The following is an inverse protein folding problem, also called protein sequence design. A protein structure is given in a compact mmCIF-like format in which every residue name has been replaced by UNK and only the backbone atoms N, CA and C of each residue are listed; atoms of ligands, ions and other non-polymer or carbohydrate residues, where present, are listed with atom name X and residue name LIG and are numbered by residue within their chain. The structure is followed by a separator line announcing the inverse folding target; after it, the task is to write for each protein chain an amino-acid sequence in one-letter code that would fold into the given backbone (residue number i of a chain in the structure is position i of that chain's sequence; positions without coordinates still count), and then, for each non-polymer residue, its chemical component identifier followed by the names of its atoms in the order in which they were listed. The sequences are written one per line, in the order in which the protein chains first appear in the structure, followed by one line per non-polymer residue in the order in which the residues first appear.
data_IF_850757683887
#
_entry.id   IF_850757683887
#
_cell.length_a   1.000
_cell.length_b   1.000
_cell.length_c   1.000
_cell.angle_alpha   90.00
_cell.angle_beta   90.00
_cell.angle_gamma   90.00
#
_symmetry.space_group_name_H-M   'P 1'
#
loop_
_entity.id
_entity.type
_entity.pdbx_description
1 polymer ?
#
# COMPACT_ATOMS: atom_id res chain seq x y z
N UNK A 1 -2.59 29.79 3.77
CA UNK A 1 -1.89 29.03 2.56
C UNK A 1 -1.36 27.26 3.22
N UNK A 2 -1.06 27.61 4.77
CA UNK A 2 -1.00 26.11 4.92
C UNK A 2 -2.20 25.32 4.77
N UNK A 3 -3.41 25.70 5.11
CA UNK A 3 -4.52 24.63 4.97
C UNK A 3 -4.71 23.75 3.60
N UNK A 4 -4.14 24.82 2.68
CA UNK A 4 -4.27 25.12 0.75
C UNK A 4 -3.76 23.51 1.12
N UNK A 5 -2.30 23.83 1.58
CA UNK A 5 -0.71 22.97 1.76
C UNK A 5 -1.29 21.08 2.18
N UNK A 6 -2.00 21.98 3.10
CA UNK A 6 -2.59 20.66 3.66
C UNK A 6 -3.49 19.40 3.34
N UNK A 7 -4.70 20.38 2.71
CA UNK A 7 -5.67 19.74 2.24
C UNK A 7 -4.90 19.03 0.60
N UNK A 8 -4.10 19.36 0.34
CA UNK A 8 -3.22 19.08 -1.16
C UNK A 8 -2.37 17.83 -0.85
N UNK A 9 -1.66 17.53 0.55
CA UNK A 9 -1.07 16.44 1.27
C UNK A 9 -1.41 15.71 2.11
N UNK A 10 -2.82 15.70 2.30
CA UNK A 10 -3.85 14.59 2.93
C UNK A 10 -4.74 13.69 1.42
N UNK A 11 -4.24 14.02 0.25
CA UNK A 11 -4.48 13.33 -0.82
C UNK A 11 -3.52 11.39 -0.10
N UNK A 12 -4.12 10.27 -0.98
CA UNK A 12 -3.89 8.69 -0.40
C UNK A 12 -2.57 9.19 -1.07
N UNK A 13 -2.47 9.29 -2.31
CA UNK A 13 -1.24 9.08 -3.23
C UNK A 13 0.19 9.23 -2.35
N UNK A 14 0.07 10.31 -1.77
CA UNK A 14 1.29 11.08 -0.84
C UNK A 14 1.58 10.06 0.56
N UNK A 15 0.52 9.53 0.79
CA UNK A 15 0.74 8.49 2.01
C UNK A 15 1.74 7.57 1.97
N UNK A 16 2.79 8.08 3.00
CA UNK A 16 4.15 7.31 3.03
C UNK A 16 5.22 7.70 2.72
N UNK A 17 4.89 9.07 1.40
CA UNK A 17 6.17 9.99 1.02
C UNK A 17 6.50 10.55 1.33
N UNK A 18 7.80 10.95 1.81
CA UNK A 18 8.64 11.46 2.47
C UNK A 18 8.80 13.30 1.97
N UNK A 19 8.09 14.08 2.94
CA UNK A 19 7.88 15.86 1.82
C UNK A 19 8.95 16.50 2.90
N UNK A 20 10.05 17.21 1.87
CA UNK A 20 10.79 18.60 2.34
C UNK A 20 10.28 19.31 1.67
N UNK A 21 10.41 20.87 2.98
CA UNK A 21 9.45 21.79 3.14
C UNK A 21 10.30 22.79 3.17
N UNK A 22 10.90 23.66 2.30
CA UNK A 22 12.37 24.64 2.33
C UNK A 22 12.01 26.17 1.85
N UNK A 23 12.57 27.08 2.71
CA UNK A 23 12.28 28.31 2.49
C UNK A 23 13.02 29.18 3.41
N UNK A 24 13.03 30.39 2.61
CA UNK A 24 12.35 31.43 3.61
C UNK A 24 11.10 31.80 4.32
N UNK A 25 11.58 31.65 5.59
CA UNK A 25 9.44 31.91 6.12
C UNK A 25 9.36 33.14 7.06
N UNK A 26 10.26 34.10 6.72
CA UNK A 26 10.24 35.82 7.28
C UNK A 26 9.62 35.27 8.70
N UNK A 27 10.28 34.37 9.46
CA UNK A 27 9.70 34.60 10.87
C UNK A 27 10.63 33.61 11.43
N UNK A 28 11.03 33.79 12.66
CA UNK A 28 12.07 33.17 13.40
C UNK A 28 11.12 31.84 14.08
N UNK A 29 12.56 30.66 15.29
CA UNK A 29 12.04 29.24 15.30
C UNK A 29 11.67 29.51 16.67
N UNK A 30 10.48 28.87 17.51
CA UNK A 30 9.72 28.65 18.84
C UNK A 30 11.13 28.11 19.13
N UNK A 31 11.76 26.81 18.68
CA UNK A 31 12.85 26.32 18.83
C UNK A 31 14.12 27.16 19.57
N UNK A 32 14.78 28.30 18.92
CA UNK A 32 15.59 29.00 18.83
C UNK A 32 15.32 30.49 20.48
N UNK A 33 14.19 30.87 20.28
CA UNK A 33 14.11 32.16 21.43
C UNK A 33 13.57 31.43 22.33
N UNK A 34 13.96 30.46 23.35
CA UNK A 34 13.56 29.50 24.25
C UNK A 34 14.50 30.12 25.74
N UNK A 35 13.81 30.06 26.75
CA UNK A 35 14.47 30.51 28.04
C UNK A 35 15.79 30.10 28.27
N UNK A 36 16.48 28.84 27.88
CA UNK A 36 17.59 28.76 28.08
C UNK A 36 18.80 29.69 26.56
N UNK A 37 18.12 30.64 26.05
CA UNK A 37 19.22 31.20 25.15
C UNK A 37 18.63 32.96 25.11
N UNK A 38 17.74 33.09 26.11
CA UNK A 38 17.28 34.36 26.61
C UNK A 38 18.57 35.48 26.80
N UNK A 39 19.13 34.93 27.25
CA UNK A 39 20.62 36.38 26.68
C UNK A 39 21.51 36.41 25.32
N UNK A 40 20.84 35.26 24.86
CA UNK A 40 21.65 35.40 23.40
C UNK A 40 20.40 36.32 22.50
N UNK A 41 19.44 36.09 23.07
CA UNK A 41 18.00 36.84 21.95
C UNK A 41 17.64 37.97 22.80
N UNK A 42 17.60 38.19 23.49
CA UNK A 42 17.14 39.39 25.02
C UNK A 42 15.72 39.06 25.09
N UNK A 43 15.33 37.98 24.69
CA UNK A 43 13.69 37.82 24.88
C UNK A 43 13.19 36.06 24.69
N UNK A 44 11.90 35.64 24.97
CA UNK A 44 11.87 34.40 25.12
C UNK A 44 10.81 34.80 24.63
N UNK A 45 10.10 34.36 23.25
CA UNK A 45 8.63 34.61 22.19
C UNK A 45 8.67 32.84 21.79
N UNK A 46 7.50 32.47 21.90
CA UNK A 46 7.21 31.31 20.82
C UNK A 46 6.34 31.57 19.90
N UNK A 47 6.95 31.27 18.90
CA UNK A 47 6.70 31.85 17.56
C UNK A 47 5.85 31.41 16.85
N UNK A 48 4.61 31.57 16.84
CA UNK A 48 3.74 30.99 15.89
C UNK A 48 3.80 30.52 14.69
N UNK A 49 4.19 31.01 14.02
CA UNK A 49 4.54 30.69 12.37
C UNK A 49 5.36 29.23 12.31
N UNK A 50 6.71 29.02 13.38
CA UNK A 50 6.96 28.00 13.41
C UNK A 50 6.86 26.90 13.95
N UNK A 51 5.60 26.98 14.43
CA UNK A 51 4.58 25.48 14.98
C UNK A 51 3.96 25.15 13.66
N UNK A 52 3.30 25.92 12.79
CA UNK A 52 2.67 25.61 11.87
C UNK A 52 3.07 24.60 10.53
N UNK A 53 4.56 24.44 10.89
CA UNK A 53 4.92 22.94 10.23
C UNK A 53 5.21 21.99 11.08
N UNK A 54 5.92 22.15 12.81
CA UNK A 54 5.56 21.49 13.48
C UNK A 54 4.88 20.57 14.12
N UNK A 55 3.25 20.94 14.32
CA UNK A 55 2.31 20.42 14.90
C UNK A 55 1.84 19.86 13.76
N UNK A 56 2.26 19.50 12.51
CA UNK A 56 1.72 18.60 11.53
C UNK A 56 2.71 17.65 11.55
N UNK A 57 3.71 17.19 12.21
CA UNK A 57 4.61 16.17 11.97
C UNK A 57 6.03 16.36 11.56
N UNK A 58 5.94 17.85 10.81
CA UNK A 58 7.78 17.84 10.43
C UNK A 58 8.64 18.36 11.32
N UNK A 59 9.76 17.76 11.43
CA UNK A 59 11.13 17.78 11.78
C UNK A 59 11.53 19.40 11.18
N UNK A 60 12.41 20.14 11.70
CA UNK A 60 13.36 20.96 11.31
C UNK A 60 14.69 20.56 11.44
N UNK A 61 15.14 20.81 9.91
CA UNK A 61 16.13 19.37 9.98
C UNK A 61 17.76 20.04 10.87
N UNK A 62 17.97 21.43 10.71
CA UNK A 62 18.90 21.92 11.64
C UNK A 62 18.69 21.76 12.96
N UNK A 63 17.46 21.82 13.37
CA UNK A 63 17.44 21.89 14.82
C UNK A 63 17.59 20.44 15.37
N UNK A 64 17.34 19.46 14.48
CA UNK A 64 17.20 18.07 14.33
C UNK A 64 19.05 17.31 14.34
N UNK A 65 19.74 18.03 13.55
CA UNK A 65 20.95 18.07 13.58
C UNK A 65 21.54 18.63 14.73
N UNK A 66 21.44 20.07 14.98
CA UNK A 66 22.25 20.92 16.01
C UNK A 66 21.33 21.04 16.46
N UNK A 67 20.83 20.53 17.74
CA UNK A 67 20.15 20.80 19.01
C UNK A 67 20.44 21.90 19.94
N UNK A 68 21.53 22.21 20.10
CA UNK A 68 22.13 23.10 21.04
C UNK A 68 22.02 24.57 20.01
N UNK A 69 20.94 25.51 20.48
CA UNK A 69 21.14 26.62 19.73
C UNK A 69 22.22 27.67 19.94
N UNK A 70 22.82 27.86 18.79
CA UNK A 70 23.60 29.07 18.68
C UNK A 70 23.92 30.19 17.61
N UNK A 71 23.02 31.18 18.04
CA UNK A 71 22.92 32.55 17.28
C UNK A 71 23.77 33.02 16.17
N UNK A 72 24.90 32.79 16.87
CA UNK A 72 25.88 33.08 15.53
C UNK A 72 26.50 32.12 14.28
N UNK A 73 26.24 30.77 14.52
CA UNK A 73 26.34 30.35 13.93
C UNK A 73 24.81 29.55 12.54
N UNK A 74 23.25 29.97 13.76
CA UNK A 74 22.40 29.19 12.99
C UNK A 74 22.20 30.70 12.18
N UNK A 75 22.03 31.97 12.15
CA UNK A 75 21.71 32.98 11.33
C UNK A 75 21.88 32.82 9.72
N UNK A 76 20.58 33.58 9.67
CA UNK A 76 20.64 32.88 8.09
C UNK A 76 20.87 34.36 7.28
N UNK A 77 20.31 35.33 8.22
CA UNK A 77 20.97 36.70 7.17
C UNK A 77 22.32 36.78 6.86
N UNK A 78 22.46 37.78 6.21
CA UNK A 78 24.43 38.16 5.34
C UNK A 78 24.68 38.72 5.82
N UNK A 79 26.09 39.04 5.96
CA UNK A 79 26.89 40.59 6.30
C UNK A 79 26.77 41.56 5.59
N UNK A 80 25.94 41.41 4.50
CA UNK A 80 25.40 42.36 3.62
C UNK A 80 24.13 42.97 4.24
N UNK A 81 23.38 42.71 5.25
CA UNK A 81 22.89 43.97 6.12
C UNK A 81 22.94 43.72 7.27
N UNK A 82 24.35 43.95 8.25
CA UNK A 82 24.59 43.92 9.25
C UNK A 82 23.77 44.34 10.83
N UNK A 83 22.92 45.31 10.41
CA UNK A 83 21.91 46.40 11.39
C UNK A 83 20.82 45.46 11.15
N UNK A 84 20.50 44.37 10.60
CA UNK A 84 19.36 43.37 10.86
C UNK A 84 19.30 42.49 12.08
N UNK A 85 18.66 42.21 12.94
CA UNK A 85 18.60 40.79 13.85
C UNK A 85 18.84 39.09 13.05
N UNK A 86 20.04 39.38 13.36
CA UNK A 86 20.98 38.22 12.43
C UNK A 86 20.26 36.69 13.36
N UNK A 87 18.96 36.29 12.70
CA UNK A 87 18.30 35.30 13.25
C UNK A 87 18.11 34.33 12.30
N UNK A 88 17.80 32.99 12.54
CA UNK A 88 17.46 31.92 11.53
C UNK A 88 16.11 32.42 11.27
N UNK A 89 15.80 32.90 9.76
CA UNK A 89 14.90 32.77 9.31
C UNK A 89 14.31 31.85 7.79
N UNK A 90 15.36 31.26 7.23
CA UNK A 90 15.71 29.98 6.61
C UNK A 90 15.85 28.79 7.17
N UNK A 91 14.41 27.97 6.66
CA UNK A 91 14.42 26.37 7.10
C UNK A 91 14.17 25.60 6.01
N UNK A 92 14.55 24.41 6.31
CA UNK A 92 14.81 22.70 5.72
C UNK A 92 13.74 21.99 6.85
N UNK A 93 12.21 22.05 6.73
CA UNK A 93 11.69 21.18 6.77
C UNK A 93 11.37 19.42 6.74
N UNK A 94 11.12 18.52 7.16
CA UNK A 94 10.93 17.47 6.80
C UNK A 94 9.99 16.33 7.44
N UNK A 95 8.94 15.81 6.77
CA UNK A 95 8.54 14.36 7.63
C UNK A 95 8.39 13.35 6.56
N UNK A 96 8.17 12.53 7.41
CA UNK A 96 7.99 10.71 6.62
C UNK A 96 9.66 9.96 7.31
N UNK A 97 9.37 8.54 7.60
CA UNK A 97 10.40 7.84 8.01
C UNK A 97 11.42 7.16 7.17
N UNK A 98 11.21 7.88 5.66
CA UNK A 98 12.37 7.15 4.42
C UNK A 98 13.55 8.70 4.34
N UNK A 99 13.13 9.57 5.66
CA UNK A 99 14.29 10.23 5.52
C UNK A 99 15.00 10.62 6.93
N UNK A 100 16.17 10.83 6.70
CA UNK A 100 16.72 11.34 8.38
C UNK A 100 18.08 12.17 8.10
N UNK A 101 17.96 13.40 8.40
CA UNK A 101 18.79 14.54 8.42
C UNK A 101 20.29 14.15 9.32
N UNK A 102 21.02 14.15 8.34
CA UNK A 102 22.38 13.95 8.82
C UNK A 102 23.18 13.92 8.73
N UNK A 103 23.34 15.90 7.80
CA UNK A 103 24.17 16.94 8.37
C UNK A 103 23.34 18.20 7.87
N UNK A 104 24.09 19.40 8.22
CA UNK A 104 23.19 21.04 7.89
C UNK A 104 24.69 21.60 7.82
N UNK A 105 24.35 22.64 7.11
CA UNK A 105 25.55 23.80 6.83
C UNK A 105 24.86 24.92 6.24
N UNK A 106 25.18 25.91 6.62
CA UNK A 106 25.24 27.49 6.59
C UNK A 106 26.16 27.63 5.50
N UNK A 107 26.01 28.15 4.46
CA UNK A 107 26.94 28.71 3.48
C UNK A 107 26.08 30.08 3.26
N UNK A 108 27.22 31.32 3.85
CA UNK A 108 27.31 32.55 4.36
C UNK A 108 28.41 33.42 3.57
N UNK A 109 29.53 33.05 3.01
CA UNK A 109 30.80 33.46 2.17
C UNK A 109 31.28 32.72 0.87
N UNK A 110 31.69 33.84 0.16
CA UNK A 110 32.40 33.12 -1.29
C UNK A 110 33.46 33.94 -1.42
N UNK A 111 34.15 33.17 -2.07
CA UNK A 111 35.33 34.05 -2.36
C UNK A 111 35.73 35.61 -2.60
N UNK A 112 34.97 35.76 -4.23
CA UNK A 112 34.81 37.27 -4.00
C UNK A 112 34.16 37.48 -3.58
N UNK A 113 32.57 37.68 -3.94
CA UNK A 113 31.91 38.13 -2.95
C UNK A 113 30.35 37.39 -2.96
N UNK A 114 30.14 37.30 -1.74
CA UNK A 114 28.28 36.75 -1.36
C UNK A 114 27.42 37.22 -2.15
N UNK A 115 26.59 36.54 -3.18
CA UNK A 115 25.65 37.12 -3.90
C UNK A 115 24.40 36.92 -3.48
N UNK A 116 24.08 37.06 -2.45
CA UNK A 116 22.83 37.02 -1.21
C UNK A 116 22.50 37.80 -0.42
N UNK A 117 21.61 38.57 0.27
CA UNK A 117 21.03 38.79 1.43
C UNK A 117 20.58 37.55 2.54
N UNK A 118 20.49 36.44 2.31
CA UNK A 118 20.04 35.19 2.90
C UNK A 118 21.51 34.38 2.76
N UNK A 119 22.07 33.60 3.40
CA UNK A 119 22.55 32.31 3.44
C UNK A 119 21.75 31.52 3.01
N UNK A 120 22.43 30.72 2.31
CA UNK A 120 21.95 28.98 1.74
C UNK A 120 22.08 28.17 2.79
N UNK A 121 20.70 27.68 3.27
CA UNK A 121 20.62 26.34 3.96
C UNK A 121 20.79 25.51 3.33
N UNK A 122 21.60 24.91 3.84
CA UNK A 122 22.09 22.72 3.15
C UNK A 122 21.45 21.92 4.10
N UNK A 123 20.52 21.08 3.87
CA UNK A 123 20.66 19.83 4.56
C UNK A 123 20.98 18.31 3.94
N UNK A 124 21.78 17.32 4.63
CA UNK A 124 21.67 15.99 3.83
C UNK A 124 21.02 15.64 4.48
N UNK A 125 20.11 14.19 3.54
CA UNK A 125 18.91 13.68 4.06
C UNK A 125 19.95 11.83 3.86
N UNK A 126 19.94 11.17 4.57
CA UNK A 126 19.72 9.84 4.56
C UNK A 126 18.71 9.26 3.94
N UNK A 127 18.30 8.45 3.02
CA UNK A 127 17.33 7.33 2.46
C UNK A 127 17.06 6.61 3.39
N UNK A 128 16.31 6.05 4.25
CA UNK A 128 15.98 5.05 5.35
C UNK A 128 15.01 4.36 4.36
N UNK A 129 15.64 3.29 3.51
CA UNK A 129 14.96 2.18 3.15
C UNK A 129 13.55 1.44 4.28
N UNK A 130 12.90 1.52 3.73
CA UNK A 130 11.06 1.05 4.77
C UNK A 130 11.75 -0.31 5.14
N UNK A 131 11.83 -1.58 6.36
CA UNK A 131 12.10 -2.31 6.42
C UNK A 131 11.16 -3.12 5.10
N UNK A 132 12.09 -4.36 4.50
CA UNK A 132 11.23 -5.26 3.71
C UNK A 132 10.05 -5.48 4.59
N UNK A 133 8.70 -5.84 3.18
CA UNK A 133 7.49 -6.08 4.09
C UNK A 133 7.48 -7.75 4.96
N UNK A 134 7.10 -7.41 5.95
CA UNK A 134 7.56 -8.92 6.97
C UNK A 134 6.80 -10.10 6.47
N UNK A 135 6.25 -10.04 5.32
CA UNK A 135 5.86 -11.09 4.64
C UNK A 135 5.18 -10.47 3.13
N UNK A 136 4.95 -11.05 2.14
CA UNK A 136 4.94 -11.30 0.83
C UNK A 136 3.81 -12.50 0.45
N UNK A 137 2.44 -12.19 -0.01
CA UNK A 137 2.04 -12.85 -0.79
C UNK A 137 2.46 -12.75 -2.53
N UNK A 138 2.07 -14.02 -2.90
CA UNK A 138 1.84 -14.10 -4.56
C UNK A 138 0.55 -14.74 -4.55
N UNK A 139 -0.45 -14.35 -5.54
CA UNK A 139 -1.64 -14.40 -6.06
C UNK A 139 -1.83 -14.76 -7.58
N UNK A 140 -2.66 -15.75 -7.27
CA UNK A 140 -3.07 -16.32 -9.36
C UNK A 140 -4.25 -16.02 -9.23
N UNK A 141 -5.17 -15.57 -10.10
CA UNK A 141 -6.33 -16.35 -10.44
C UNK A 141 -6.26 -16.92 -11.66
N UNK A 142 -6.83 -18.19 -12.09
CA UNK A 142 -6.96 -19.11 -13.30
C UNK A 142 -7.92 -19.60 -13.78
N UNK A 143 -8.37 -18.98 -14.04
CA UNK A 143 -10.03 -19.83 -15.21
C UNK A 143 -9.32 -20.87 -15.69
N UNK A 144 -9.68 -21.91 -15.21
CA UNK A 144 -8.84 -23.53 -15.85
C UNK A 144 -9.79 -24.26 -16.78
N UNK A 145 -11.06 -23.30 -17.17
CA UNK A 145 -11.88 -24.27 -18.36
C UNK A 145 -11.64 -26.10 -18.11
N UNK A 146 -12.07 -26.67 -16.43
CA UNK A 146 -12.10 -27.50 -16.51
C UNK A 146 -10.71 -28.75 -16.78
N UNK A 147 -9.96 -27.93 -16.69
CA UNK A 147 -8.13 -28.45 -17.05
C UNK A 147 -8.13 -28.50 -18.35
N UNK A 148 -8.96 -28.07 -19.20
CA UNK A 148 -8.56 -28.33 -20.84
C UNK A 148 -7.98 -27.47 -21.20
N UNK A 149 -6.84 -27.31 -22.16
CA UNK A 149 -6.09 -26.66 -22.45
C UNK A 149 -6.47 -26.40 -24.14
N UNK A 150 -5.08 -25.67 -24.95
CA UNK A 150 -5.60 -25.79 -26.17
C UNK A 150 -5.62 -26.97 -27.42
N UNK A 151 -5.03 -28.26 -26.93
CA UNK A 151 -5.20 -29.46 -27.24
C UNK A 151 -7.09 -29.99 -27.21
N UNK A 152 -7.53 -29.22 -26.63
CA UNK A 152 -9.16 -29.79 -26.12
C UNK A 152 -9.10 -30.65 -25.12
N UNK A 153 -7.51 -31.43 -24.52
CA UNK A 153 -7.42 -32.73 -23.48
C UNK A 153 -7.56 -31.57 -21.69
N UNK A 154 -7.99 -32.96 -21.06
CA UNK A 154 -7.85 -32.26 -19.77
C UNK A 154 -6.32 -32.52 -19.28
N UNK A 155 -5.73 -31.86 -18.86
CA UNK A 155 -4.29 -32.41 -18.33
C UNK A 155 -4.16 -31.66 -16.77
N UNK A 156 -3.91 -31.67 -16.30
CA UNK A 156 -4.17 -31.17 -14.50
C UNK A 156 -2.22 -30.91 -14.23
N UNK A 157 -1.39 -31.91 -14.69
CA UNK A 157 0.17 -32.18 -14.58
C UNK A 157 0.45 -30.46 -15.53
N UNK A 158 0.09 -30.13 -16.57
CA UNK A 158 0.37 -29.18 -17.45
C UNK A 158 0.22 -27.67 -16.41
N UNK A 159 -0.81 -27.92 -16.03
CA UNK A 159 -2.26 -26.59 -14.85
C UNK A 159 -1.15 -26.83 -14.02
N UNK A 160 -0.68 -27.80 -13.01
CA UNK A 160 0.41 -27.54 -11.97
C UNK A 160 1.66 -27.64 -12.56
N UNK A 161 1.87 -27.52 -13.30
CA UNK A 161 3.51 -27.55 -13.51
C UNK A 161 3.77 -25.65 -13.97
N UNK A 162 2.56 -25.19 -14.92
CA UNK A 162 2.10 -23.82 -14.56
C UNK A 162 2.27 -22.89 -13.77
N UNK A 163 1.24 -23.39 -12.83
CA UNK A 163 1.58 -23.04 -11.50
C UNK A 163 2.50 -22.33 -10.39
N UNK A 164 3.16 -24.16 -10.58
CA UNK A 164 4.63 -23.95 -10.17
C UNK A 164 5.40 -23.71 -10.22
N UNK A 165 5.68 -22.78 -11.81
CA UNK A 165 6.71 -22.06 -11.92
C UNK A 165 6.42 -20.36 -11.22
N UNK A 166 5.51 -20.22 -11.19
CA UNK A 166 4.55 -19.04 -10.24
C UNK A 166 5.03 -18.88 -8.88
N UNK A 167 5.14 -19.71 -8.54
CA UNK A 167 5.54 -20.41 -7.20
C UNK A 167 4.32 -19.23 -5.86
N UNK A 168 2.73 -19.49 -6.84
CA UNK A 168 2.07 -18.62 -5.59
C UNK A 168 1.98 -18.96 -4.31
N UNK A 169 1.44 -18.24 -3.49
CA UNK A 169 0.94 -18.64 -1.88
C UNK A 169 -0.33 -18.63 -1.77
N UNK A 170 -1.44 -18.51 -3.07
CA UNK A 170 -2.95 -18.25 -3.10
C UNK A 170 -3.41 -18.23 -4.18
N UNK A 171 -4.32 -19.34 -4.66
CA UNK A 171 -4.58 -19.81 -6.51
C UNK A 171 -5.86 -19.43 -5.98
N UNK A 172 -6.74 -18.67 -7.22
CA UNK A 172 -8.34 -18.68 -7.38
C UNK A 172 -8.39 -19.52 -8.67
N UNK A 173 -9.05 -20.38 -8.74
CA UNK A 173 -9.79 -21.21 -9.68
C UNK A 173 -10.98 -21.14 -10.04
N UNK A 174 -11.23 -20.51 -11.57
CA UNK A 174 -12.64 -20.77 -12.08
C UNK A 174 -12.69 -22.14 -13.03
N UNK A 175 -14.02 -22.31 -13.20
CA UNK A 175 -14.41 -23.55 -14.16
C UNK A 175 -13.54 -24.54 -13.79
N UNK A 176 -14.17 -24.84 -12.74
CA UNK A 176 -13.58 -26.23 -12.03
C UNK A 176 -14.40 -27.46 -11.59
N UNK A 177 -14.17 -28.52 -12.13
CA UNK A 177 -14.98 -29.84 -12.09
C UNK A 177 -14.75 -30.75 -10.90
N UNK A 178 -15.52 -31.39 -9.99
CA UNK A 178 -15.14 -32.18 -8.99
C UNK A 178 -16.14 -33.31 -9.41
N UNK A 179 -15.42 -34.16 -9.69
CA UNK A 179 -16.06 -35.61 -10.30
C UNK A 179 -16.87 -35.60 -11.25
N UNK A 180 -16.88 -34.97 -12.26
CA UNK A 180 -17.68 -34.34 -13.91
C UNK A 180 -16.68 -36.10 -14.57
N UNK A 181 -17.72 -36.23 -15.89
CA UNK A 181 -17.11 -37.54 -16.29
C UNK A 181 -16.54 -36.69 -17.71
N UNK A 182 -16.71 -35.56 -17.74
CA UNK A 182 -16.00 -34.87 -18.88
C UNK A 182 -14.10 -34.37 -18.51
N UNK A 183 -14.04 -34.06 -17.11
CA UNK A 183 -12.79 -34.32 -16.06
C UNK A 183 -12.05 -35.62 -15.99
N UNK A 184 -12.42 -37.12 -16.05
CA UNK A 184 -12.29 -38.21 -15.82
C UNK A 184 -12.66 -38.33 -14.49
N UNK A 185 -13.76 -38.12 -13.76
CA UNK A 185 -14.16 -37.95 -12.79
C UNK A 185 -13.48 -37.65 -11.64
N UNK A 186 -12.73 -36.47 -11.87
CA UNK A 186 -11.40 -35.91 -11.42
C UNK A 186 -12.21 -34.64 -10.11
N UNK A 187 -11.72 -34.70 -9.18
CA UNK A 187 -11.91 -33.31 -8.61
C UNK A 187 -10.80 -32.93 -8.24
N UNK A 188 -10.93 -31.39 -9.48
CA UNK A 188 -10.04 -31.20 -9.57
C UNK A 188 -9.30 -30.21 -8.60
N UNK A 189 -9.90 -29.63 -7.74
CA UNK A 189 -9.01 -28.58 -6.71
C UNK A 189 -8.24 -29.15 -5.76
N UNK A 190 -8.50 -30.51 -5.31
CA UNK A 190 -7.87 -31.28 -4.80
C UNK A 190 -6.69 -32.11 -4.84
N UNK A 191 -7.03 -32.30 -6.71
CA UNK A 191 -5.79 -32.98 -7.52
C UNK A 191 -4.35 -32.18 -7.91
N UNK A 192 -5.35 -30.83 -8.03
CA UNK A 192 -3.92 -29.30 -8.28
C UNK A 192 -3.37 -29.31 -6.70
N UNK A 193 -4.21 -29.67 -5.63
CA UNK A 193 -3.75 -29.33 -4.03
C UNK A 193 -2.73 -30.16 -4.02
N UNK A 194 -2.95 -31.20 -4.03
CA UNK A 194 -2.05 -32.43 -4.11
C UNK A 194 -0.76 -32.23 -5.24
N UNK A 195 -0.97 -32.12 -6.23
CA UNK A 195 0.41 -31.92 -7.12
C UNK A 195 1.44 -30.56 -6.60
N UNK A 196 0.65 -29.91 -6.33
CA UNK A 196 1.36 -28.58 -5.44
C UNK A 196 1.66 -28.71 -4.08
N UNK A 197 1.30 -29.02 -3.39
CA UNK A 197 1.65 -29.53 -1.82
C UNK A 197 1.04 -28.49 -1.42
N UNK A 198 -0.48 -28.01 -1.60
CA UNK A 198 -1.09 -26.89 -1.43
C UNK A 198 -2.74 -27.67 -0.48
N UNK A 199 -2.82 -26.49 0.31
CA UNK A 199 -4.26 -27.14 0.75
C UNK A 199 -5.29 -26.42 -0.15
N UNK A 200 -6.12 -27.15 -0.06
CA UNK A 200 -7.44 -27.26 -1.72
C UNK A 200 -8.69 -26.86 -1.03
N UNK A 201 -9.89 -25.92 -1.43
CA UNK A 201 -10.97 -25.39 -1.14
C UNK A 201 -11.54 -25.14 -2.31
N UNK A 202 -12.95 -26.45 -2.59
CA UNK A 202 -14.24 -26.33 -3.62
C UNK A 202 -15.30 -25.57 -3.17
N UNK A 203 -16.13 -24.90 -3.90
CA UNK A 203 -17.34 -24.51 -3.57
C UNK A 203 -18.23 -24.68 -5.32
N UNK A 204 -19.04 -25.17 -5.17
CA UNK A 204 -19.96 -25.52 -5.95
C UNK A 204 -20.90 -24.80 -6.53
N UNK A 205 -21.40 -24.37 -7.56
CA UNK A 205 -22.41 -23.86 -8.06
C UNK A 205 -23.90 -24.46 -8.77
N UNK A 206 -23.09 -25.70 -9.28
CA UNK A 206 -24.14 -26.57 -10.35
C UNK A 206 -23.30 -28.34 -10.11
N UNK A 207 -24.93 -28.88 -10.34
CA UNK A 207 -24.59 -30.48 -10.57
C UNK A 207 -24.20 -30.47 -12.40
N UNK A 208 -23.32 -31.37 -12.45
CA UNK A 208 -22.79 -31.26 -13.98
C UNK A 208 -22.25 -32.77 -14.27
N UNK A 209 -22.97 -33.06 -15.66
CA UNK A 209 -22.62 -34.51 -15.91
C UNK A 209 -22.07 -35.82 -15.15
N UNK A 210 -22.98 -35.84 -13.98
CA UNK A 210 -22.69 -36.98 -12.76
C UNK A 210 -21.60 -36.29 -12.13
N UNK A 211 -21.02 -35.24 -11.88
CA UNK A 211 -19.91 -34.40 -10.88
C UNK A 211 -20.97 -32.93 -10.24
N UNK A 212 -19.89 -32.47 -9.72
CA UNK A 212 -20.21 -30.86 -9.47
C UNK A 212 -19.34 -29.98 -10.67
N UNK A 213 -19.81 -28.57 -10.42
CA UNK A 213 -19.19 -27.58 -11.30
C UNK A 213 -19.21 -26.48 -10.37
N UNK A 214 -17.81 -25.97 -10.26
CA UNK A 214 -17.66 -24.83 -9.26
C UNK A 214 -16.48 -24.42 -9.82
N UNK A 215 -15.76 -23.57 -8.57
CA UNK A 215 -14.62 -23.01 -8.54
C UNK A 215 -13.55 -23.64 -7.22
N UNK A 216 -12.16 -23.72 -7.60
CA UNK A 216 -11.28 -23.96 -6.25
C UNK A 216 -10.43 -22.42 -5.86
N UNK A 217 -10.11 -22.95 -4.92
CA UNK A 217 -8.79 -22.15 -4.10
C UNK A 217 -8.12 -23.00 -3.51
N UNK A 218 -6.85 -22.90 -3.64
CA UNK A 218 -5.31 -23.26 -3.43
C UNK A 218 -4.93 -22.27 -3.02
N UNK A 219 -4.06 -23.15 -1.27
CA UNK A 219 -3.42 -22.17 -0.61
C UNK A 219 -2.27 -22.90 -0.04
N UNK A 220 -0.82 -21.90 0.18
CA UNK A 220 0.17 -22.87 0.43
C UNK A 220 0.23 -23.00 1.81
N UNK A 221 -0.94 -22.28 2.78
CA UNK A 221 -1.04 -22.12 3.87
C UNK A 221 -2.24 -22.32 4.60
N UNK A 222 -2.43 -23.00 5.66
CA UNK A 222 -3.88 -23.76 6.18
C UNK A 222 -5.04 -22.69 6.08
N UNK A 223 -5.81 -23.74 5.14
CA UNK A 223 -7.18 -22.98 5.49
C UNK A 223 -7.94 -23.37 6.70
N UNK A 224 -9.04 -22.59 7.34
CA UNK A 224 -9.93 -22.19 8.23
C UNK A 224 -10.85 -22.14 8.15
N UNK A 225 -11.25 -22.12 7.64
CA UNK A 225 -12.92 -22.01 7.06
C UNK A 225 -13.10 -21.81 5.37
N UNK A 226 -14.28 -22.27 4.60
CA UNK A 226 -14.29 -22.26 3.45
C UNK A 226 -15.97 -21.87 3.44
N UNK A 227 -16.10 -21.02 2.49
CA UNK A 227 -17.65 -20.02 2.70
C UNK A 227 -18.36 -20.08 1.29
N UNK A 228 -19.02 -20.57 0.82
CA UNK A 228 -19.99 -20.45 -0.67
C UNK A 228 -20.83 -19.13 0.08
N UNK A 229 -20.20 -17.50 -0.94
CA UNK A 229 -21.48 -16.39 -0.78
C UNK A 229 -22.30 -16.65 -1.93
N UNK A 230 -23.46 -17.26 -2.13
CA UNK A 230 -24.66 -16.88 -2.42
C UNK A 230 -24.74 -15.78 -3.12
N UNK A 231 -24.34 -15.23 -4.72
CA UNK A 231 -24.47 -14.28 -5.55
C UNK A 231 -26.20 -14.12 -6.18
N UNK A 232 -26.49 -13.02 -6.46
CA UNK A 232 -28.02 -12.95 -7.31
C UNK A 232 -27.99 -14.06 -8.77
N UNK A 233 -29.13 -14.55 -8.84
CA UNK A 233 -29.21 -15.35 -10.07
C UNK A 233 -29.19 -14.47 -11.33
N UNK A 234 -27.97 -15.40 -11.99
CA UNK A 234 -27.83 -14.84 -13.12
C UNK A 234 -28.29 -15.44 -14.31
N UNK A 235 -27.59 -15.51 -15.62
CA UNK A 235 -28.28 -16.89 -16.64
C UNK A 235 -27.69 -18.30 -16.16
N UNK A 236 -26.21 -17.95 -15.83
CA UNK A 236 -25.84 -19.68 -14.75
C UNK A 236 -25.67 -19.03 -13.30
N UNK A 237 -25.69 -20.29 -12.99
CA UNK A 237 -25.58 -20.15 -11.15
C UNK A 237 -24.33 -19.42 -11.09
N UNK A 238 -24.02 -19.20 -10.18
CA UNK A 238 -22.56 -18.48 -9.34
C UNK A 238 -22.62 -18.40 -7.86
N UNK A 239 -21.38 -18.48 -7.87
CA UNK A 239 -21.37 -18.24 -5.68
C UNK A 239 -19.97 -17.38 -6.04
N UNK A 240 -19.25 -16.39 -4.49
CA UNK A 240 -18.04 -16.26 -4.71
C UNK A 240 -17.54 -17.25 -3.41
N UNK A 241 -16.45 -17.55 -3.47
CA UNK A 241 -15.70 -18.67 -2.77
C UNK A 241 -15.01 -17.85 -1.66
N UNK A 242 -15.24 -17.45 -0.71
CA UNK A 242 -14.68 -16.86 0.20
C UNK A 242 -13.38 -18.00 1.03
N UNK A 243 -12.45 -18.12 1.63
CA UNK A 243 -11.32 -18.72 2.42
C UNK A 243 -10.28 -18.08 3.37
N UNK A 244 -10.74 -18.30 4.89
CA UNK A 244 -10.11 -17.92 5.31
C UNK A 244 -8.85 -18.39 5.74
N UNK A 245 -7.73 -18.06 5.92
CA UNK A 245 -6.56 -18.95 5.36
C UNK A 245 -5.39 -18.08 6.93
N UNK A 246 -4.99 -18.91 7.24
CA UNK A 246 -4.05 -18.85 8.75
C UNK A 246 -1.98 -18.36 8.16
N UNK A 247 -2.03 -17.33 7.86
CA UNK A 247 -0.76 -17.04 7.76
C UNK A 247 0.42 -17.02 8.56
N UNK A 248 2.04 -17.74 8.17
CA UNK A 248 2.83 -17.36 9.16
C UNK A 248 2.72 -16.37 9.99
N UNK A 249 2.56 -14.99 9.77
CA UNK A 249 2.63 -14.09 11.07
C UNK A 249 1.58 -14.28 11.83
N UNK A 250 0.70 -14.93 12.22
CA UNK A 250 -0.26 -15.20 12.70
C UNK A 250 -1.53 -14.47 12.82
N UNK A 251 -1.62 -13.61 11.33
CA UNK A 251 -2.82 -12.97 10.87
C UNK A 251 -3.63 -14.51 9.87
N UNK A 252 -5.15 -13.67 9.99
CA UNK A 252 -5.88 -14.62 9.29
C UNK A 252 -6.46 -13.24 8.13
N UNK A 253 -5.93 -14.19 6.82
CA UNK A 253 -7.04 -13.23 5.81
C UNK A 253 -7.85 -14.05 4.90
N UNK A 254 -8.56 -13.50 4.19
CA UNK A 254 -9.85 -14.00 3.24
C UNK A 254 -9.56 -13.83 2.09
N UNK A 255 -9.38 -14.77 1.21
CA UNK A 255 -9.44 -14.88 -0.27
C UNK A 255 -10.41 -15.11 -0.74
N UNK A 256 -10.90 -14.19 -1.52
CA UNK A 256 -12.34 -14.37 -2.00
C UNK A 256 -12.24 -14.52 -3.75
N UNK A 257 -12.78 -15.56 -4.62
CA UNK A 257 -12.36 -15.77 -5.81
C UNK A 257 -14.09 -15.83 -6.15
N UNK A 258 -13.69 -15.15 -7.46
CA UNK A 258 -15.47 -14.88 -8.16
C UNK A 258 -15.23 -15.36 -9.48
N UNK A 259 -16.63 -15.75 -10.06
CA UNK A 259 -16.67 -15.74 -11.70
C UNK A 259 -17.97 -14.74 -11.88
N UNK A 260 -18.19 -14.22 -12.48
CA UNK A 260 -19.08 -13.47 -12.76
C UNK A 260 -19.90 -13.84 -14.05
N UNK A 261 -21.39 -13.50 -13.98
CA UNK A 261 -22.06 -13.67 -15.30
C UNK A 261 -21.16 -13.36 -16.39
N UNK A 262 -21.44 -14.42 -17.56
CA UNK A 262 -20.46 -14.25 -19.05
C UNK A 262 -21.82 -13.40 -20.14
N UNK A 263 -22.85 -13.16 -20.21
CA UNK A 263 -23.69 -12.77 -20.70
C UNK A 263 -23.39 -11.08 -21.21
N UNK A 264 -24.08 -10.54 -22.48
CA UNK A 264 -23.94 -9.31 -22.39
C UNK A 264 -24.73 -8.60 -21.54
N UNK A 265 -25.99 -9.07 -20.88
CA UNK A 265 -26.60 -8.32 -19.93
C UNK A 265 -25.77 -7.97 -18.32
N UNK A 266 -25.15 -6.61 -18.62
CA UNK A 266 -24.68 -6.31 -17.40
C UNK A 266 -25.60 -6.46 -16.31
N UNK A 267 -26.93 -6.23 -16.21
CA UNK A 267 -27.26 -6.40 -15.09
C UNK A 267 -27.42 -7.34 -13.83
N UNK A 268 -27.25 -8.65 -14.55
CA UNK A 268 -26.68 -9.90 -13.93
C UNK A 268 -25.24 -9.22 -13.03
N UNK A 269 -24.09 -9.09 -13.50
CA UNK A 269 -22.90 -8.58 -13.27
C UNK A 269 -23.11 -7.23 -12.11
N UNK A 270 -23.45 -6.29 -12.34
CA UNK A 270 -23.95 -5.68 -11.79
C UNK A 270 -24.23 -5.96 -10.63
N UNK A 271 -25.77 -6.61 -10.38
CA UNK A 271 -26.76 -7.04 -9.36
C UNK A 271 -25.35 -8.17 -8.40
N UNK A 272 -24.10 -8.90 -8.64
CA UNK A 272 -23.40 -9.86 -8.39
C UNK A 272 -22.26 -8.88 -7.43
N UNK A 273 -22.09 -7.87 -8.29
CA UNK A 273 -21.20 -7.44 -7.86
C UNK A 273 -21.42 -6.80 -6.57
N UNK A 274 -22.52 -6.07 -6.40
CA UNK A 274 -23.33 -5.49 -5.34
C UNK A 274 -23.38 -6.08 -4.03
N UNK A 275 -23.82 -7.31 -4.68
CA UNK A 275 -23.73 -8.39 -3.29
C UNK A 275 -22.56 -8.90 -3.07
N UNK A 276 -21.59 -8.90 -3.82
CA UNK A 276 -20.48 -9.41 -3.59
C UNK A 276 -19.54 -7.96 -2.64
N UNK A 277 -19.61 -6.50 -2.62
CA UNK A 277 -19.50 -5.62 -2.09
C UNK A 277 -19.93 -5.29 -0.94
N UNK A 278 -21.27 -5.47 -0.92
CA UNK A 278 -21.59 -5.91 0.56
C UNK A 278 -21.26 -7.32 1.41
N UNK A 279 -21.01 -7.91 0.83
CA UNK A 279 -19.97 -8.69 1.83
C UNK A 279 -18.83 -8.85 2.26
N UNK A 280 -18.33 -8.07 1.32
CA UNK A 280 -16.77 -7.57 1.56
C UNK A 280 -16.66 -6.35 2.98
N UNK A 281 -17.98 -5.77 2.57
CA UNK A 281 -17.85 -4.47 3.57
C UNK A 281 -17.90 -5.54 5.16
N UNK A 282 -18.36 -5.90 5.33
CA UNK A 282 -19.24 -7.11 6.80
C UNK A 282 -17.39 -7.42 6.77
N UNK A 283 -16.65 -8.36 6.25
CA UNK A 283 -15.41 -8.75 6.77
C UNK A 283 -14.35 -8.04 7.68
N UNK A 284 -13.89 -9.06 8.60
CA UNK A 284 -13.04 -8.06 9.86
C UNK A 284 -11.68 -8.28 9.54
N UNK A 285 -11.35 -9.18 8.46
CA UNK A 285 -9.91 -9.62 8.56
C UNK A 285 -9.97 -9.35 6.99
N UNK A 286 -8.51 -8.82 6.63
CA UNK A 286 -7.73 -8.16 5.78
C UNK A 286 -8.32 -9.45 4.07
N UNK A 287 -8.41 -8.83 3.06
CA UNK A 287 -8.82 -9.71 2.09
C UNK A 287 -8.27 -9.26 0.56
N UNK A 288 -8.21 -10.61 -0.36
CA UNK A 288 -7.65 -10.47 -1.34
C UNK A 288 -9.02 -11.14 -2.10
N UNK A 289 -9.65 -9.88 -3.33
CA UNK A 289 -10.26 -10.44 -3.98
C UNK A 289 -9.38 -10.53 -5.28
N UNK A 290 -10.06 -11.74 -5.86
CA UNK A 290 -9.50 -12.00 -7.71
C UNK A 290 -10.83 -12.93 -7.70
N UNK A 291 -10.38 -12.91 -9.70
CA UNK A 291 -11.21 -14.22 -10.35
C UNK A 291 -11.54 -13.45 -11.78
N UNK A 292 -12.71 -14.15 -12.28
CA UNK A 292 -12.58 -14.00 -13.30
C UNK A 292 -14.40 -12.71 -13.46
N UNK A 293 -14.29 -11.41 -13.59
CA UNK A 293 -15.26 -10.73 -13.89
C UNK A 293 -15.91 -10.57 -15.03
N UNK A 294 -15.74 -11.21 -15.96
CA UNK A 294 -16.06 -11.64 -17.42
C UNK A 294 -16.89 -9.76 -18.04
N UNK A 295 -15.85 -8.81 -17.61
CA UNK A 295 -16.37 -7.43 -17.98
C UNK A 295 -14.98 -7.06 -19.02
N UNK A 296 -15.73 -6.70 -20.12
CA UNK A 296 -15.07 -6.38 -21.46
C UNK A 296 -15.48 -4.86 -21.94
N UNK A 297 -14.47 -3.98 -22.15
CA UNK A 297 -15.00 -2.65 -22.91
C UNK A 297 -16.20 -2.81 -23.84
N UNK A 298 -17.16 -2.13 -23.07
CA UNK A 298 -18.21 -1.52 -23.91
C UNK A 298 -17.68 0.18 -24.35
#
# INVERSE_FOLDING_TARGET
MWKLIEQRLADSKYAGIPIVIAGDFNSMSHLDYIASTKDDYEVVVDWPTSHVLADEGFRDSWREVRPEVNRNLDATWTPRFPEQEQDRIDYIYYRGDALQATDVERINTHTDKFPSDHAAVVAQFALLKPDPPKQRLRTVSYNIRHGAGTSGQVDLEMTAALLRNLSPDIVGLQEVDNGTSRSGNTAQAQQLGKLLGMHAAFGKFMDLKGGEYGMGLLSRHPIKSVQEVKLPKGHEPRIALAVEIALPSGEIITAVNVHFDWVDDDTYRFAQAEQLAKYLQDLKTPYILLGDFNDIRT
#
